data_IF_498791711264
#
_entry.id   IF_498791711264
#
_cell.length_a   1.000
_cell.length_b   1.000
_cell.length_c   1.000
_cell.angle_alpha   90.00
_cell.angle_beta   90.00
_cell.angle_gamma   90.00
#
_symmetry.space_group_name_H-M   'P 1'
#
loop_
_entity.id
_entity.type
_entity.pdbx_description
1 polymer ?
#
# COMPACT_ATOMS: atom_id res chain seq x y z
N UNK A 1 16.97 10.77 -15.11
CA UNK A 1 16.25 9.73 -14.37
C UNK A 1 14.52 10.16 -14.32
N UNK A 2 13.58 9.50 -14.83
CA UNK A 2 12.36 10.28 -14.87
C UNK A 2 12.00 9.99 -13.00
N UNK A 3 11.52 10.65 -12.27
CA UNK A 3 10.92 11.03 -10.85
C UNK A 3 10.46 9.68 -10.63
N UNK A 4 9.83 8.68 -11.08
CA UNK A 4 9.25 7.45 -11.43
C UNK A 4 10.16 6.82 -11.12
N UNK A 5 11.27 6.74 -11.74
CA UNK A 5 12.55 6.04 -11.06
C UNK A 5 13.22 5.91 -10.04
N UNK A 6 13.27 7.21 -9.62
CA UNK A 6 13.86 7.99 -8.33
C UNK A 6 13.64 7.17 -7.16
N UNK A 7 11.88 7.23 -7.39
CA UNK A 7 11.18 6.62 -6.30
C UNK A 7 11.19 5.15 -6.56
N UNK A 8 10.97 4.71 -7.47
CA UNK A 8 11.11 3.15 -7.63
C UNK A 8 12.44 2.76 -7.09
N UNK A 9 13.23 3.33 -7.20
CA UNK A 9 14.60 2.59 -6.79
C UNK A 9 15.00 2.90 -4.90
N UNK A 10 14.22 3.94 -5.01
CA UNK A 10 14.24 3.99 -3.45
C UNK A 10 13.20 2.59 -2.62
N UNK A 11 11.89 2.84 -3.17
CA UNK A 11 11.19 1.35 -2.98
C UNK A 11 12.01 0.24 -2.63
N UNK A 12 12.97 -0.03 -4.02
CA UNK A 12 13.42 -1.20 -4.45
C UNK A 12 14.50 -1.69 -2.85
N UNK A 13 15.50 -0.36 -2.77
CA UNK A 13 16.40 -0.47 -1.39
C UNK A 13 15.66 -0.91 -0.29
N UNK A 14 14.39 -0.03 0.17
CA UNK A 14 14.20 -0.30 1.20
C UNK A 14 13.45 -1.77 1.30
N UNK A 15 12.59 -2.02 0.13
CA UNK A 15 12.01 -3.65 0.54
C UNK A 15 13.04 -4.42 0.50
N UNK A 16 14.19 -3.96 -0.05
CA UNK A 16 15.68 -4.97 0.01
C UNK A 16 16.38 -5.33 1.15
N UNK A 17 15.98 -4.15 1.93
CA UNK A 17 16.62 -4.19 3.41
C UNK A 17 15.13 -4.85 4.41
N UNK A 18 14.36 -4.61 4.28
CA UNK A 18 13.66 -5.25 4.65
C UNK A 18 13.66 -6.71 4.48
N UNK A 19 13.82 -7.51 3.16
CA UNK A 19 13.90 -8.94 3.38
C UNK A 19 15.10 -8.84 3.96
N UNK A 20 16.22 -8.72 3.78
CA UNK A 20 17.16 -8.73 4.60
C UNK A 20 17.35 -8.81 6.18
N UNK A 21 16.56 -8.22 6.63
CA UNK A 21 16.27 -7.97 8.46
C UNK A 21 15.82 -9.33 8.59
N UNK A 22 15.62 -9.31 9.91
CA UNK A 22 14.92 -10.62 10.42
C UNK A 22 13.98 -10.11 10.77
N UNK A 23 12.68 -9.32 9.68
CA UNK A 23 11.59 -9.17 10.27
C UNK A 23 10.75 -10.40 10.35
N UNK A 24 9.64 -10.18 10.51
CA UNK A 24 8.42 -11.12 10.54
C UNK A 24 7.54 -11.27 8.85
N UNK A 25 6.06 -10.97 9.19
CA UNK A 25 5.97 -11.17 7.17
C UNK A 25 5.70 -9.30 7.54
N UNK A 26 5.82 -8.76 6.25
CA UNK A 26 5.99 -7.12 6.06
C UNK A 26 4.99 -7.29 4.68
N UNK A 27 4.17 -6.25 4.95
CA UNK A 27 3.06 -6.06 4.29
C UNK A 27 3.12 -4.33 3.70
N UNK A 28 3.31 -4.27 2.09
CA UNK A 28 3.62 -3.04 1.91
C UNK A 28 2.33 -2.80 1.06
N UNK A 29 1.66 -1.53 1.24
CA UNK A 29 0.56 -0.99 0.48
C UNK A 29 0.71 -0.22 -0.22
N UNK A 30 -0.14 -0.28 -1.62
CA UNK A 30 0.04 0.53 -3.05
C UNK A 30 -0.28 2.19 -2.03
N UNK A 31 -0.03 3.08 -2.94
CA UNK A 31 -0.39 4.68 -3.00
C UNK A 31 -1.55 4.66 -3.83
N UNK A 32 -2.56 4.93 -2.52
CA UNK A 32 -3.74 5.18 -2.59
C UNK A 32 -4.16 6.38 -3.56
N UNK A 33 -5.09 5.95 -4.51
CA UNK A 33 -5.41 7.58 -4.93
C UNK A 33 -5.97 8.80 -4.76
N UNK A 34 -5.80 9.44 -4.80
CA UNK A 34 -6.04 11.25 -4.46
C UNK A 34 -6.72 12.14 -5.24
N UNK A 35 -7.00 13.17 -5.26
CA UNK A 35 -7.98 14.03 -5.89
C UNK A 35 -7.46 16.14 -6.34
N UNK A 36 -6.13 15.87 -5.74
CA UNK A 36 -5.89 17.74 -5.52
C UNK A 36 -4.39 17.37 -6.41
N UNK A 37 -4.61 16.54 -7.67
CA UNK A 37 -3.52 16.28 -8.30
C UNK A 37 -4.01 15.83 -10.12
N UNK A 38 -3.04 16.02 -11.02
CA UNK A 38 -3.53 15.66 -12.33
C UNK A 38 -3.60 14.47 -12.61
N UNK A 39 -4.38 14.21 -13.87
CA UNK A 39 -4.50 12.42 -14.38
C UNK A 39 -3.18 12.10 -14.59
N UNK A 40 -1.90 13.03 -15.17
CA UNK A 40 -1.24 12.35 -15.31
C UNK A 40 -0.11 12.36 -13.94
N UNK A 41 -0.26 12.76 -13.32
CA UNK A 41 0.15 12.30 -12.01
C UNK A 41 -0.50 11.30 -11.36
N UNK A 42 -1.35 10.96 -11.05
CA UNK A 42 -2.44 9.44 -11.12
C UNK A 42 -1.66 8.25 -12.28
N UNK A 43 -2.02 8.58 -13.24
CA UNK A 43 -0.97 7.77 -14.10
C UNK A 43 0.60 6.96 -13.91
N UNK A 44 1.05 8.20 -13.26
CA UNK A 44 2.60 7.59 -12.39
C UNK A 44 2.24 7.33 -11.42
N UNK A 45 1.38 7.11 -10.55
CA UNK A 45 0.60 6.30 -9.04
C UNK A 45 0.48 4.97 -9.58
N UNK A 46 -0.30 4.82 -10.75
CA UNK A 46 -0.70 3.60 -11.09
C UNK A 46 0.53 2.53 -11.49
N UNK A 47 1.58 3.43 -12.57
CA UNK A 47 2.47 2.85 -12.59
C UNK A 47 3.31 1.73 -11.23
N UNK A 48 4.00 3.42 -10.57
CA UNK A 48 4.57 2.91 -9.42
C UNK A 48 3.98 2.09 -8.26
N UNK A 49 2.63 1.52 -8.50
CA UNK A 49 1.68 0.68 -7.89
C UNK A 49 2.01 -0.62 -8.19
N UNK A 50 2.06 -0.63 -9.77
CA UNK A 50 2.03 -1.99 -11.00
C UNK A 50 3.80 -2.49 -10.31
N UNK A 51 4.50 -1.43 -10.67
CA UNK A 51 6.20 -2.15 -10.28
C UNK A 51 6.13 -2.46 -8.77
N UNK A 52 6.09 -1.81 -7.52
CA UNK A 52 5.77 -2.32 -6.58
C UNK A 52 5.06 -3.43 -5.92
N UNK A 53 4.25 -3.77 -6.84
CA UNK A 53 3.67 -5.09 -6.52
C UNK A 53 4.28 -6.47 -7.18
N UNK A 54 5.25 -5.91 -8.32
CA UNK A 54 6.09 -7.31 -9.14
C UNK A 54 7.39 -6.97 -7.78
N UNK A 55 7.95 -5.97 -7.47
CA UNK A 55 9.15 -6.38 -6.26
C UNK A 55 8.98 -6.64 -4.84
N UNK A 56 7.49 -6.80 -4.63
CA UNK A 56 7.20 -7.66 -3.49
C UNK A 56 6.71 -8.94 -4.33
N UNK A 57 6.63 -9.73 -5.55
CA UNK A 57 6.72 -10.73 -5.26
C UNK A 57 7.56 -12.26 -5.55
N UNK A 58 7.81 -12.87 -4.98
CA UNK A 58 8.69 -14.00 -4.53
C UNK A 58 8.91 -14.01 -2.84
N UNK A 59 8.34 -13.64 -2.03
CA UNK A 59 9.38 -12.78 -0.47
C UNK A 59 8.15 -12.91 0.52
N UNK A 60 9.38 -13.10 1.36
CA UNK A 60 8.37 -12.70 2.92
C UNK A 60 7.47 -11.26 3.05
N UNK A 61 8.14 -10.57 1.67
CA UNK A 61 6.89 -9.29 1.69
C UNK A 61 5.63 -9.20 0.55
N UNK A 62 4.85 -8.58 1.15
CA UNK A 62 3.36 -9.30 0.34
C UNK A 62 3.04 -7.81 0.13
N UNK A 63 2.51 -7.69 -1.29
CA UNK A 63 1.80 -6.55 -1.92
C UNK A 63 0.43 -6.89 -1.09
N UNK A 64 -0.26 -5.51 -0.71
CA UNK A 64 -2.04 -5.21 -0.12
C UNK A 64 -2.53 -3.96 -1.45
N UNK A 65 -3.27 -5.02 -2.26
CA UNK A 65 -4.00 -4.06 -2.70
C UNK A 65 -5.09 -3.66 -2.48
N UNK A 66 -5.23 -2.15 -1.96
CA UNK A 66 -6.61 -2.08 -1.19
C UNK A 66 -7.49 -0.82 -2.52
N UNK A 67 -8.51 -1.90 -2.38
CA UNK A 67 -9.74 -1.43 -3.15
C UNK A 67 -9.93 0.03 -2.91
N UNK A 68 -9.81 1.05 -3.51
CA UNK A 68 -10.06 2.19 -3.74
C UNK A 68 -10.46 3.27 -4.40
N UNK A 69 -11.54 3.81 -4.44
CA UNK A 69 -12.47 4.67 -5.35
C UNK A 69 -12.33 6.15 -4.77
N UNK A 70 -11.03 6.93 -5.07
CA UNK A 70 -11.71 8.50 -4.59
C UNK A 70 -13.21 8.98 -5.26
N UNK A 71 -13.47 8.85 -6.52
CA UNK A 71 -14.78 9.16 -6.77
C UNK A 71 -15.95 9.02 -6.29
N UNK A 72 -15.86 7.84 -5.43
CA UNK A 72 -17.22 7.16 -5.10
C UNK A 72 -16.96 6.92 -3.72
N UNK A 73 -17.59 7.21 -2.61
CA UNK A 73 -17.49 7.26 -1.54
C UNK A 73 -17.34 8.33 -0.54
N UNK A 74 -16.81 9.13 -0.82
CA UNK A 74 -16.28 10.66 0.08
C UNK A 74 -15.56 9.88 0.95
N UNK A 75 -14.51 9.38 0.85
CA UNK A 75 -13.37 8.83 1.58
C UNK A 75 -12.40 9.73 1.97
N UNK A 76 -11.70 10.96 1.11
CA UNK A 76 -11.02 11.44 1.22
C UNK A 76 -11.39 13.04 2.06
N UNK A 77 -10.35 13.38 2.68
CA UNK A 77 -10.71 14.86 3.39
C UNK A 77 -11.14 16.09 2.68
N UNK A 78 -11.01 17.18 3.04
CA UNK A 78 -11.16 18.55 1.53
C UNK A 78 -10.31 18.45 1.07
N UNK A 79 -9.38 18.15 1.49
CA UNK A 79 -8.06 18.40 0.81
C UNK A 79 -7.56 17.72 -0.60
N UNK A 80 -8.65 16.39 -0.59
CA UNK A 80 -8.43 15.59 -1.69
C UNK A 80 -7.32 14.48 -1.81
N UNK A 81 -6.27 14.70 -0.32
CA UNK A 81 -5.03 13.96 -0.61
C UNK A 81 -5.24 12.85 0.85
N UNK A 82 -5.52 13.10 2.11
CA UNK A 82 -5.73 12.75 3.31
C UNK A 82 -7.25 12.10 3.33
N UNK A 83 -7.15 10.66 3.92
CA UNK A 83 -7.79 9.94 4.17
C UNK A 83 -9.21 10.60 5.32
N UNK A 84 -10.62 10.85 5.28
CA UNK A 84 -11.06 11.23 6.34
C UNK A 84 -11.30 9.98 7.43
N UNK A 85 -12.32 9.82 8.46
CA UNK A 85 -12.60 8.66 9.10
C UNK A 85 -13.22 7.52 8.76
N UNK A 86 -14.05 7.95 7.69
CA UNK A 86 -14.53 6.91 7.11
C UNK A 86 -14.14 6.27 6.25
N UNK A 87 -12.94 6.74 4.78
CA UNK A 87 -12.09 6.34 4.47
C UNK A 87 -10.99 5.39 4.81
N UNK A 88 -10.13 6.12 6.46
CA UNK A 88 -9.54 5.12 7.36
C UNK A 88 -10.08 3.97 7.93
N UNK A 89 -11.80 3.88 8.36
CA UNK A 89 -12.21 3.36 8.83
C UNK A 89 -12.21 1.65 7.41
N UNK A 90 -12.62 2.48 5.99
CA UNK A 90 -12.20 0.99 4.82
C UNK A 90 -10.97 0.86 5.02
N UNK A 91 -9.65 1.27 4.45
CA UNK A 91 -8.67 0.95 4.53
C UNK A 91 -7.98 -0.13 5.23
N UNK A 92 -8.16 0.67 6.89
CA UNK A 92 -7.96 -0.21 8.26
C UNK A 92 -8.85 -1.53 7.84
N UNK A 93 -10.32 -1.95 7.51
CA UNK A 93 -10.86 -3.31 7.27
C UNK A 93 -10.25 -4.03 6.19
N UNK A 94 -9.69 -3.59 5.49
CA UNK A 94 -9.28 -4.10 3.79
C UNK A 94 -7.85 -4.94 4.78
N UNK A 95 -7.03 -3.71 5.40
CA UNK A 95 -5.59 -4.08 5.75
C UNK A 95 -5.78 -5.32 6.84
N UNK A 96 -7.09 -5.33 7.53
CA UNK A 96 -6.83 -6.37 8.42
C UNK A 96 -6.99 -7.92 8.22
N UNK A 97 -8.33 -7.68 6.82
CA UNK A 97 -8.78 -8.92 6.37
C UNK A 97 -7.52 -9.35 5.61
N UNK A 98 -6.72 -8.76 5.05
CA UNK A 98 -5.19 -9.23 4.67
C UNK A 98 -4.24 -10.05 5.57
N UNK A 99 -4.53 -9.50 6.54
CA UNK A 99 -3.82 -10.09 7.96
C UNK A 99 -4.40 -11.31 8.53
N UNK A 100 -5.84 -11.35 8.28
CA UNK A 100 -5.95 -12.03 8.94
C UNK A 100 -6.15 -13.66 7.91
N UNK A 101 -6.05 -13.25 6.72
CA UNK A 101 -5.68 -14.27 5.65
C UNK A 101 -4.24 -14.96 5.68
N UNK A 102 -3.41 -14.17 6.32
CA UNK A 102 -2.50 -14.91 6.33
C UNK A 102 -1.41 -15.13 7.85
N UNK A 103 -2.72 -15.44 8.04
CA UNK A 103 -2.56 -15.87 9.89
C UNK A 103 -1.98 -14.84 10.62
N UNK A 104 -2.00 -13.67 10.49
CA UNK A 104 -0.63 -12.82 11.51
C UNK A 104 -1.79 -12.33 12.43
N UNK A 105 -3.04 -12.33 12.32
CA UNK A 105 -3.81 -11.85 13.38
C UNK A 105 -5.15 -12.74 13.79
N UNK A 106 -5.03 -13.43 14.57
CA UNK A 106 -5.68 -14.37 15.59
C UNK A 106 -5.28 -15.77 15.86
N UNK A 107 -4.07 -15.73 15.87
CA UNK A 107 -3.69 -16.68 16.76
C UNK A 107 -3.98 -16.98 18.17
N UNK A 108 -4.58 -17.32 18.89
CA UNK A 108 -4.35 -17.64 20.47
C UNK A 108 -2.71 -17.37 20.73
N UNK A 109 -2.57 -16.62 21.57
CA UNK A 109 -1.28 -16.87 22.33
C UNK A 109 -1.66 -18.08 23.12
N UNK A 110 -1.29 -19.41 22.80
CA UNK A 110 -1.31 -20.54 23.53
C UNK A 110 -0.06 -20.32 24.29
N UNK A 111 0.07 -20.11 25.50
CA UNK A 111 0.76 -19.73 27.05
C UNK A 111 0.65 -21.30 27.36
#
# INVERSE_FOLDING_TARGET
MDETEEMMQKYEEMIQRLKEERLGEVVVMGILPRQDLSEALDSKRVEVNRRLKEVCGGSKVRYCDVEFNPWRGGFLGRDGLHLNARGADMVARQVFMMMKTLNLVGRRLVK
#
